data_IF_785966211222
#
_entry.id   IF_785966211222
#
_cell.length_a   1.000
_cell.length_b   1.000
_cell.length_c   1.000
_cell.angle_alpha   90.00
_cell.angle_beta   90.00
_cell.angle_gamma   90.00
#
_symmetry.space_group_name_H-M   'P 1'
#
loop_
_entity.id
_entity.type
_entity.pdbx_description
1 polymer ?
#
# COMPACT_ATOMS: atom_id res chain seq x y z
N UNK A 1 -82.02 -90.28 -163.22
CA UNK A 1 -83.52 -89.36 -162.28
C UNK A 1 -82.28 -88.97 -160.95
N UNK A 2 -81.80 -87.79 -160.54
CA UNK A 2 -82.28 -86.54 -161.21
C UNK A 2 -81.80 -85.60 -159.79
N UNK A 3 -82.23 -85.16 -158.96
CA UNK A 3 -83.29 -85.09 -157.98
C UNK A 3 -82.22 -84.58 -156.65
N UNK A 4 -81.17 -85.15 -155.58
CA UNK A 4 -81.24 -85.26 -154.38
C UNK A 4 -79.63 -84.98 -154.51
N UNK A 5 -78.89 -84.97 -155.24
CA UNK A 5 -77.41 -84.22 -155.05
C UNK A 5 -77.21 -82.75 -154.71
N UNK A 6 -78.46 -81.94 -155.00
CA UNK A 6 -78.01 -80.43 -154.66
C UNK A 6 -78.55 -79.90 -153.36
N UNK A 7 -78.68 -80.93 -152.45
CA UNK A 7 -79.20 -80.52 -150.98
C UNK A 7 -78.22 -80.78 -150.04
N UNK A 8 -77.32 -81.61 -150.64
CA UNK A 8 -76.04 -81.53 -149.69
C UNK A 8 -75.20 -80.37 -149.66
N UNK A 9 -74.97 -79.53 -150.09
CA UNK A 9 -73.56 -78.53 -150.74
C UNK A 9 -74.39 -77.42 -149.90
N UNK A 10 -75.51 -77.03 -149.83
CA UNK A 10 -76.08 -75.68 -149.23
C UNK A 10 -76.32 -75.62 -148.03
N UNK A 11 -76.02 -77.05 -147.33
CA UNK A 11 -76.05 -77.08 -145.83
C UNK A 11 -74.32 -76.95 -145.39
N UNK A 12 -73.50 -77.48 -145.78
CA UNK A 12 -71.87 -76.85 -145.85
C UNK A 12 -71.17 -75.81 -145.55
N UNK A 13 -71.58 -74.99 -146.44
CA UNK A 13 -71.33 -73.75 -146.71
C UNK A 13 -72.52 -72.15 -145.50
N UNK A 14 -73.31 -72.69 -144.87
CA UNK A 14 -73.72 -72.13 -143.65
C UNK A 14 -73.21 -72.44 -142.59
N UNK A 15 -72.99 -73.93 -142.53
CA UNK A 15 -71.81 -74.57 -141.02
C UNK A 15 -70.42 -73.73 -141.07
N UNK A 16 -70.01 -72.84 -141.97
CA UNK A 16 -68.69 -72.48 -141.96
C UNK A 16 -68.96 -70.78 -141.66
N UNK A 17 -69.81 -70.44 -142.10
CA UNK A 17 -69.96 -68.94 -141.80
C UNK A 17 -70.52 -68.15 -140.51
N UNK A 18 -70.92 -69.89 -139.80
CA UNK A 18 -71.39 -69.24 -138.43
C UNK A 18 -70.07 -69.60 -137.35
N UNK A 19 -69.26 -70.33 -137.66
CA UNK A 19 -68.23 -70.60 -136.95
C UNK A 19 -67.05 -69.80 -137.26
N UNK A 20 -67.04 -68.99 -138.49
CA UNK A 20 -65.73 -67.40 -138.22
C UNK A 20 -66.14 -66.35 -137.97
N UNK A 21 -67.75 -66.13 -137.64
CA UNK A 21 -68.41 -64.89 -136.69
C UNK A 21 -68.42 -64.99 -135.40
N UNK A 22 -67.89 -66.61 -134.64
CA UNK A 22 -68.17 -66.45 -133.34
C UNK A 22 -66.36 -66.42 -132.85
N UNK A 23 -65.62 -66.82 -133.88
CA UNK A 23 -64.18 -66.38 -133.54
C UNK A 23 -63.93 -65.33 -133.22
N UNK A 24 -64.36 -64.15 -133.88
CA UNK A 24 -64.24 -62.95 -134.03
C UNK A 24 -64.46 -61.80 -133.23
N UNK A 25 -65.91 -62.53 -132.06
CA UNK A 25 -66.17 -61.95 -131.21
C UNK A 25 -64.77 -62.21 -130.04
N UNK A 26 -64.44 -63.30 -130.14
CA UNK A 26 -63.83 -64.19 -128.68
C UNK A 26 -62.30 -63.42 -128.56
N UNK A 27 -62.22 -63.27 -130.29
CA UNK A 27 -60.95 -62.58 -130.33
C UNK A 27 -60.97 -60.62 -129.81
N UNK A 28 -62.03 -59.98 -130.66
CA UNK A 28 -62.06 -59.14 -129.62
C UNK A 28 -62.23 -58.45 -128.07
N UNK A 29 -63.09 -59.98 -127.63
CA UNK A 29 -62.98 -59.89 -126.33
C UNK A 29 -62.16 -59.79 -125.48
N UNK A 30 -61.26 -61.02 -125.53
CA UNK A 30 -59.92 -61.25 -125.19
C UNK A 30 -58.48 -59.68 -125.44
N UNK A 31 -59.04 -59.12 -126.21
CA UNK A 31 -58.01 -57.62 -127.16
C UNK A 31 -58.65 -56.04 -125.93
N UNK A 32 -59.90 -56.26 -125.36
CA UNK A 32 -60.03 -55.47 -124.47
C UNK A 32 -60.59 -55.73 -123.19
N UNK A 33 -59.90 -57.06 -122.96
CA UNK A 33 -59.73 -57.17 -121.20
C UNK A 33 -57.73 -57.13 -121.03
N UNK A 34 -56.75 -57.19 -121.85
CA UNK A 34 -55.34 -56.69 -121.85
C UNK A 34 -55.83 -55.83 -122.16
N UNK A 35 -55.97 -54.45 -122.62
CA UNK A 35 -55.72 -53.31 -122.67
C UNK A 35 -56.65 -52.54 -121.49
N UNK A 36 -57.46 -53.34 -120.59
CA UNK A 36 -58.09 -52.54 -119.54
C UNK A 36 -56.96 -52.92 -118.26
N UNK A 37 -56.58 -54.43 -118.53
CA UNK A 37 -55.68 -54.99 -117.47
C UNK A 37 -54.10 -53.88 -117.35
N UNK A 38 -53.79 -53.70 -119.13
CA UNK A 38 -52.57 -52.66 -118.82
C UNK A 38 -52.85 -51.62 -118.54
N UNK A 39 -54.42 -50.53 -118.77
CA UNK A 39 -54.41 -49.16 -118.32
C UNK A 39 -54.42 -49.37 -116.83
N UNK A 40 -55.28 -50.36 -115.99
CA UNK A 40 -54.82 -50.48 -114.35
C UNK A 40 -53.51 -50.46 -114.17
N UNK A 41 -52.76 -51.40 -114.64
CA UNK A 41 -51.17 -51.76 -114.07
C UNK A 41 -50.66 -50.22 -114.38
N UNK A 42 -50.51 -49.64 -115.23
CA UNK A 42 -49.95 -48.56 -115.57
C UNK A 42 -50.32 -47.35 -114.29
N UNK A 43 -51.39 -47.12 -114.22
CA UNK A 43 -52.14 -46.35 -113.57
C UNK A 43 -51.40 -46.42 -112.10
N UNK A 44 -51.56 -47.80 -111.60
CA UNK A 44 -50.99 -48.24 -109.82
C UNK A 44 -49.55 -47.94 -110.17
N UNK A 45 -48.67 -48.23 -111.59
CA UNK A 45 -47.55 -47.86 -111.14
C UNK A 45 -47.10 -46.49 -111.23
N UNK A 46 -48.30 -45.20 -111.73
CA UNK A 46 -48.22 -43.92 -111.93
C UNK A 46 -48.54 -43.73 -110.42
N UNK A 47 -49.46 -44.36 -109.75
CA UNK A 47 -49.72 -43.47 -108.31
C UNK A 47 -48.81 -44.31 -107.16
N UNK A 48 -47.95 -45.29 -107.40
CA UNK A 48 -46.96 -45.98 -106.92
C UNK A 48 -45.98 -44.57 -106.89
N UNK A 49 -45.15 -44.84 -107.74
CA UNK A 49 -44.21 -43.61 -108.39
C UNK A 49 -44.77 -42.52 -107.84
N UNK A 50 -45.79 -41.62 -107.77
CA UNK A 50 -46.61 -40.56 -107.56
C UNK A 50 -46.12 -40.54 -105.67
N UNK A 51 -46.74 -41.41 -105.24
CA UNK A 51 -46.53 -41.47 -103.74
C UNK A 51 -45.07 -41.77 -103.31
N UNK A 52 -43.91 -42.52 -104.12
CA UNK A 52 -42.54 -42.29 -104.13
C UNK A 52 -41.71 -41.21 -104.26
N UNK A 53 -42.44 -40.62 -105.03
CA UNK A 53 -41.95 -39.28 -105.66
C UNK A 53 -42.29 -38.17 -104.20
N UNK A 54 -43.32 -38.53 -103.31
CA UNK A 54 -44.45 -37.52 -102.85
C UNK A 54 -43.22 -37.87 -101.18
N UNK A 55 -43.15 -38.87 -101.08
CA UNK A 55 -42.57 -39.27 -99.94
C UNK A 55 -41.35 -39.08 -100.08
N UNK A 56 -40.47 -39.01 -101.22
CA UNK A 56 -38.47 -38.81 -101.40
C UNK A 56 -38.44 -37.35 -101.16
N UNK A 57 -39.73 -36.71 -101.83
CA UNK A 57 -39.82 -35.14 -101.36
C UNK A 57 -39.93 -34.67 -100.07
N UNK A 58 -40.64 -35.33 -99.02
CA UNK A 58 -41.13 -35.30 -97.57
C UNK A 58 -39.95 -35.70 -96.83
N UNK A 59 -39.18 -36.45 -97.64
CA UNK A 59 -38.12 -36.56 -96.65
C UNK A 59 -36.50 -35.51 -97.06
N UNK A 60 -36.51 -35.57 -98.17
CA UNK A 60 -35.72 -34.44 -98.57
C UNK A 60 -36.35 -32.84 -97.77
N UNK A 61 -37.57 -32.68 -98.07
CA UNK A 61 -37.15 -31.61 -96.69
C UNK A 61 -37.16 -31.36 -95.69
N UNK A 62 -37.63 -32.52 -94.94
CA UNK A 62 -37.08 -33.05 -93.60
C UNK A 62 -35.89 -33.33 -93.14
N UNK A 63 -34.88 -33.44 -94.21
CA UNK A 63 -33.50 -33.62 -94.05
C UNK A 63 -33.14 -32.34 -94.33
N UNK A 64 -33.64 -31.32 -95.23
CA UNK A 64 -33.43 -30.18 -95.54
C UNK A 64 -33.41 -29.08 -94.00
N UNK A 65 -34.84 -29.59 -93.07
CA UNK A 65 -34.93 -28.65 -92.08
C UNK A 65 -34.16 -29.05 -90.93
N UNK A 66 -33.88 -30.43 -90.97
CA UNK A 66 -32.89 -31.01 -89.62
C UNK A 66 -31.51 -30.67 -90.06
N UNK A 67 -31.16 -30.26 -90.98
CA UNK A 67 -30.01 -29.76 -91.41
C UNK A 67 -29.88 -28.08 -91.18
N UNK A 68 -30.70 -27.53 -91.14
CA UNK A 68 -31.13 -25.81 -91.06
C UNK A 68 -31.24 -26.34 -89.65
N UNK A 69 -32.21 -26.81 -88.81
CA UNK A 69 -31.62 -27.16 -86.69
C UNK A 69 -30.75 -27.35 -86.93
N UNK A 70 -29.45 -28.19 -87.30
CA UNK A 70 -28.49 -28.73 -86.99
C UNK A 70 -27.36 -27.64 -87.05
N UNK A 71 -27.74 -26.99 -87.76
CA UNK A 71 -26.12 -25.80 -88.13
C UNK A 71 -27.01 -24.49 -87.04
N UNK A 72 -28.38 -24.09 -87.11
CA UNK A 72 -28.40 -23.43 -85.80
C UNK A 72 -28.18 -23.57 -84.63
N UNK A 73 -27.95 -25.14 -84.17
CA UNK A 73 -27.48 -25.45 -83.27
C UNK A 73 -26.21 -25.32 -83.13
N UNK A 74 -25.41 -25.74 -83.85
CA UNK A 74 -23.54 -25.37 -84.08
C UNK A 74 -23.51 -24.40 -83.87
N UNK A 75 -24.04 -23.19 -84.28
CA UNK A 75 -24.02 -21.74 -84.02
C UNK A 75 -23.89 -21.70 -82.83
N UNK A 76 -25.27 -21.66 -81.96
CA UNK A 76 -25.65 -21.52 -80.81
C UNK A 76 -24.91 -22.14 -79.62
N UNK A 77 -24.86 -23.02 -80.14
CA UNK A 77 -23.24 -24.26 -79.36
C UNK A 77 -22.00 -22.99 -79.28
N UNK A 78 -21.88 -22.82 -80.83
CA UNK A 78 -20.22 -22.25 -80.69
C UNK A 78 -20.33 -20.63 -79.72
N UNK A 79 -21.91 -19.48 -79.76
CA UNK A 79 -22.02 -18.68 -79.25
C UNK A 79 -21.98 -18.89 -77.48
N UNK A 80 -22.78 -19.85 -77.42
CA UNK A 80 -22.74 -20.01 -75.61
C UNK A 80 -21.77 -20.37 -74.94
N UNK A 81 -20.25 -21.56 -76.11
CA UNK A 81 -19.18 -21.87 -75.45
C UNK A 81 -18.52 -20.30 -75.76
N UNK A 82 -18.93 -19.20 -76.23
CA UNK A 82 -17.76 -17.71 -76.24
C UNK A 82 -17.95 -17.39 -74.93
N UNK A 83 -19.24 -17.21 -75.00
CA UNK A 83 -20.32 -16.84 -73.48
C UNK A 83 -19.48 -17.38 -72.40
N UNK A 84 -19.51 -18.40 -72.27
CA UNK A 84 -19.34 -19.26 -71.27
C UNK A 84 -17.65 -18.89 -70.69
N UNK A 85 -16.92 -19.33 -71.67
CA UNK A 85 -15.19 -18.37 -72.18
C UNK A 85 -15.01 -16.90 -71.35
N UNK A 86 -15.86 -15.90 -71.51
CA UNK A 86 -16.18 -14.66 -71.56
C UNK A 86 -16.35 -14.16 -69.79
N UNK A 87 -17.77 -15.17 -69.82
CA UNK A 87 -18.09 -15.38 -67.90
C UNK A 87 -16.85 -16.28 -67.48
N UNK A 88 -16.38 -16.95 -67.67
CA UNK A 88 -15.40 -17.45 -67.07
C UNK A 88 -13.90 -16.49 -66.57
N UNK A 89 -13.43 -15.83 -67.63
CA UNK A 89 -12.75 -14.73 -68.06
C UNK A 89 -13.11 -13.79 -66.50
N UNK A 90 -14.11 -13.23 -67.08
CA UNK A 90 -14.81 -12.17 -65.97
C UNK A 90 -14.27 -12.76 -64.53
N UNK A 91 -14.67 -13.61 -64.43
CA UNK A 91 -15.35 -14.64 -62.98
C UNK A 91 -13.66 -14.55 -61.88
N UNK A 92 -12.96 -14.70 -63.24
CA UNK A 92 -11.52 -15.10 -62.56
C UNK A 92 -10.72 -13.62 -62.48
N UNK A 93 -11.03 -12.73 -63.16
CA UNK A 93 -11.04 -11.06 -62.71
C UNK A 93 -11.16 -10.91 -61.89
N UNK A 94 -12.38 -11.04 -61.46
CA UNK A 94 -13.50 -10.57 -60.46
C UNK A 94 -13.00 -11.20 -58.97
N UNK A 95 -12.41 -12.36 -59.03
CA UNK A 95 -11.41 -13.56 -58.05
C UNK A 95 -10.55 -12.68 -58.01
N UNK A 96 -9.45 -12.69 -58.93
CA UNK A 96 -8.13 -11.82 -58.64
C UNK A 96 -8.24 -10.47 -57.65
N UNK A 97 -9.05 -9.59 -58.68
CA UNK A 97 -9.41 -8.15 -58.06
C UNK A 97 -9.16 -8.72 -56.04
N UNK A 98 -10.44 -9.16 -55.87
CA UNK A 98 -11.13 -9.31 -54.50
C UNK A 98 -9.82 -10.08 -53.78
N UNK A 99 -9.32 -11.19 -54.03
CA UNK A 99 -7.72 -11.59 -53.48
C UNK A 99 -6.80 -10.84 -53.48
N UNK A 100 -6.06 -10.14 -54.43
CA UNK A 100 -5.55 -8.66 -54.38
C UNK A 100 -5.77 -7.67 -53.04
N UNK A 101 -7.15 -7.10 -53.22
CA UNK A 101 -7.87 -5.98 -52.32
C UNK A 101 -7.73 -6.77 -50.89
N UNK A 102 -8.34 -7.99 -50.41
CA UNK A 102 -8.03 -8.83 -49.18
C UNK A 102 -6.57 -9.00 -48.96
N UNK A 103 -5.48 -9.73 -49.99
CA UNK A 103 -4.18 -9.53 -49.34
C UNK A 103 -3.13 -7.72 -49.07
N UNK A 104 -4.02 -6.70 -50.15
CA UNK A 104 -3.60 -5.92 -49.75
C UNK A 104 -4.28 -5.37 -48.15
N UNK A 105 -5.23 -5.37 -47.76
CA UNK A 105 -5.91 -4.94 -46.51
C UNK A 105 -5.04 -5.79 -45.52
N UNK A 106 -4.59 -7.02 -45.71
CA UNK A 106 -3.84 -7.96 -44.86
C UNK A 106 -2.46 -7.11 -44.43
N UNK A 107 -2.21 -6.91 -45.37
CA UNK A 107 -0.39 -6.41 -45.61
C UNK A 107 -0.77 -4.32 -44.46
N UNK A 108 -1.60 -4.30 -45.04
CA UNK A 108 -1.79 -2.99 -44.58
C UNK A 108 -2.38 -2.82 -42.44
N UNK A 109 -2.95 -3.83 -42.89
CA UNK A 109 -3.74 -4.28 -41.22
C UNK A 109 -1.99 -5.27 -40.69
N UNK A 110 -1.22 -6.18 -41.00
CA UNK A 110 -0.39 -6.44 -40.47
C UNK A 110 1.02 -5.59 -39.84
N UNK A 111 0.90 -4.26 -40.71
CA UNK A 111 1.63 -2.67 -40.75
C UNK A 111 1.37 -2.29 -39.41
N UNK A 112 0.30 -1.95 -39.25
CA UNK A 112 -0.53 -1.42 -38.69
C UNK A 112 -0.55 -1.98 -36.89
N UNK A 113 -0.64 -3.48 -36.92
CA UNK A 113 -0.22 -3.89 -35.97
C UNK A 113 1.54 -4.54 -35.02
N UNK A 114 2.45 -4.24 -36.31
CA UNK A 114 3.92 -4.11 -35.88
C UNK A 114 3.99 -2.85 -35.44
N UNK A 115 3.37 -1.77 -35.86
CA UNK A 115 3.60 -0.08 -35.60
C UNK A 115 2.87 0.22 -34.34
N UNK A 116 1.78 -0.17 -33.58
CA UNK A 116 1.35 -0.83 -32.74
C UNK A 116 2.14 -1.08 -31.58
N UNK A 117 2.93 -2.51 -31.91
CA UNK A 117 3.69 -3.01 -31.11
C UNK A 117 4.96 -2.77 -30.89
N UNK A 118 5.47 -1.62 -31.64
CA UNK A 118 6.53 -0.79 -31.56
C UNK A 118 6.12 -0.14 -30.44
N UNK A 119 4.97 0.95 -30.30
CA UNK A 119 4.46 1.63 -30.03
C UNK A 119 4.39 1.26 -28.22
N UNK A 120 3.57 0.35 -28.16
CA UNK A 120 3.76 -0.66 -26.55
C UNK A 120 5.22 -0.83 -26.36
N UNK A 121 5.65 -0.94 -26.87
CA UNK A 121 7.31 -1.56 -26.58
C UNK A 121 7.71 -0.74 -25.94
N UNK A 122 7.66 0.79 -26.58
CA UNK A 122 8.49 2.13 -26.33
C UNK A 122 7.76 2.57 -25.04
N UNK A 123 6.26 2.57 -25.04
CA UNK A 123 5.65 3.03 -23.68
C UNK A 123 6.19 2.20 -22.32
N UNK A 124 6.05 1.03 -22.63
CA UNK A 124 6.66 0.20 -21.72
C UNK A 124 8.06 0.31 -21.36
N UNK A 125 9.48 0.67 -22.08
CA UNK A 125 10.23 1.53 -21.65
C UNK A 125 10.44 2.67 -21.12
N UNK A 126 9.49 3.81 -21.57
CA UNK A 126 9.39 5.02 -20.98
C UNK A 126 8.67 5.00 -19.24
N UNK A 127 7.65 3.94 -19.50
CA UNK A 127 7.20 4.10 -18.18
C UNK A 127 8.42 3.21 -16.98
N UNK A 128 8.98 2.02 -17.62
CA UNK A 128 9.99 1.36 -16.66
C UNK A 128 10.98 2.52 -16.17
N UNK A 129 11.44 3.56 -17.40
CA UNK A 129 12.46 4.22 -17.06
C UNK A 129 12.19 5.55 -16.05
N UNK A 130 11.29 5.78 -15.95
CA UNK A 130 10.26 6.85 -15.44
C UNK A 130 10.48 6.23 -13.87
N UNK A 131 9.52 4.78 -13.70
CA UNK A 131 10.30 3.86 -12.18
C UNK A 131 11.15 3.87 -12.06
N UNK A 132 12.01 3.47 -12.35
CA UNK A 132 13.00 3.31 -12.39
C UNK A 132 14.05 4.86 -12.24
N UNK A 133 13.79 5.77 -11.76
CA UNK A 133 13.91 7.16 -11.55
C UNK A 133 12.88 7.56 -10.13
N UNK A 134 12.15 7.34 -10.29
CA UNK A 134 11.33 7.40 -9.19
C UNK A 134 11.57 7.02 -7.86
N UNK A 135 12.13 5.66 -7.96
CA UNK A 135 12.21 4.88 -6.85
C UNK A 135 13.58 5.19 -6.99
N UNK A 136 14.72 5.41 -7.87
CA UNK A 136 15.71 5.74 -6.91
C UNK A 136 15.78 7.17 -6.34
N UNK A 137 15.09 7.76 -6.76
CA UNK A 137 14.81 9.29 -5.85
C UNK A 137 14.25 8.85 -4.17
N UNK A 138 13.21 8.00 -4.04
CA UNK A 138 12.57 7.29 -2.44
C UNK A 138 13.64 6.52 -2.23
N UNK A 139 14.33 5.92 -2.64
CA UNK A 139 15.54 5.11 -2.37
C UNK A 139 16.38 6.12 -1.22
N UNK A 140 16.86 7.30 -2.28
CA UNK A 140 17.82 8.20 -1.66
C UNK A 140 17.07 9.29 -0.30
N UNK A 141 15.71 9.48 -0.79
CA UNK A 141 15.19 10.18 -0.18
C UNK A 141 15.34 9.11 1.89
N UNK A 142 14.72 8.39 1.71
CA UNK A 142 14.59 6.92 2.64
C UNK A 142 16.46 6.88 3.20
N UNK A 143 16.95 6.31 2.84
CA UNK A 143 18.34 6.93 3.10
C UNK A 143 18.96 8.42 4.02
N UNK A 144 18.21 9.36 3.41
CA UNK A 144 18.30 10.52 4.29
C UNK A 144 17.71 10.22 5.50
N UNK A 145 16.52 9.95 5.19
CA UNK A 145 15.71 10.06 6.36
C UNK A 145 15.81 8.87 7.93
N UNK A 146 16.72 8.19 6.86
CA UNK A 146 17.39 6.88 7.86
C UNK A 146 18.40 7.33 8.98
N UNK A 147 19.18 7.94 8.01
CA UNK A 147 20.68 8.54 8.96
C UNK A 147 20.01 9.62 9.69
N UNK A 148 18.87 10.44 9.44
CA UNK A 148 18.25 11.81 10.59
C UNK A 148 17.82 11.03 11.54
N UNK A 149 17.31 9.81 11.45
CA UNK A 149 16.18 8.91 12.71
C UNK A 149 17.63 8.46 13.66
N UNK A 150 18.77 7.77 13.32
CA UNK A 150 19.46 7.50 13.49
C UNK A 150 20.74 8.92 14.44
N UNK A 151 20.94 9.37 13.98
CA UNK A 151 21.33 10.68 14.93
C UNK A 151 20.07 11.35 15.76
N UNK A 152 19.25 11.30 15.30
CA UNK A 152 18.02 11.61 16.55
C UNK A 152 18.06 10.72 18.00
N UNK A 153 18.00 9.38 17.64
CA UNK A 153 18.36 7.97 18.79
C UNK A 153 19.37 8.02 19.17
N UNK A 154 20.97 8.53 18.80
CA UNK A 154 21.84 8.90 19.00
C UNK A 154 22.21 10.14 20.46
N UNK A 155 21.09 11.21 19.86
CA UNK A 155 21.04 12.23 20.96
C UNK A 155 20.19 11.96 21.64
N UNK A 156 19.22 11.29 21.70
CA UNK A 156 18.67 10.85 23.18
C UNK A 156 18.97 9.51 23.98
N UNK A 157 19.63 8.98 22.98
CA UNK A 157 20.40 8.17 24.38
C UNK A 157 21.85 8.74 24.68
N UNK A 158 22.52 9.92 24.64
CA UNK A 158 23.68 10.63 25.11
C UNK A 158 22.99 11.72 26.19
N UNK A 159 21.01 12.15 25.82
CA UNK A 159 20.51 12.53 26.46
C UNK A 159 20.03 12.04 28.06
N UNK A 160 19.95 10.94 27.89
CA UNK A 160 19.57 9.68 29.00
C UNK A 160 20.19 9.29 29.51
N UNK A 161 21.49 9.15 29.00
CA UNK A 161 22.74 8.93 29.88
C UNK A 161 23.65 10.67 30.56
N UNK A 162 23.05 11.10 30.35
CA UNK A 162 23.80 12.68 30.86
C UNK A 162 23.12 12.91 32.14
N UNK A 163 21.15 12.77 32.01
CA UNK A 163 20.73 12.83 32.63
C UNK A 163 20.68 12.01 33.80
N UNK A 164 20.85 10.76 33.52
CA UNK A 164 20.93 9.37 34.59
C UNK A 164 22.19 8.99 35.33
N UNK A 165 23.64 9.56 34.71
CA UNK A 165 24.76 9.29 35.33
C UNK A 165 25.54 10.59 35.56
N UNK A 166 25.18 11.55 34.78
CA UNK A 166 25.87 12.95 34.87
C UNK A 166 26.62 12.72 36.27
N UNK A 167 27.80 12.70 36.90
CA UNK A 167 28.69 12.85 37.91
C UNK A 167 27.40 12.10 39.17
N UNK A 168 26.82 10.98 38.55
CA UNK A 168 26.45 10.03 39.48
C UNK A 168 26.80 9.79 40.91
N UNK A 169 28.22 9.41 41.16
CA UNK A 169 29.00 9.33 42.53
C UNK A 169 28.93 10.41 43.09
N UNK A 170 29.29 11.29 42.67
CA UNK A 170 29.46 13.01 43.50
C UNK A 170 28.02 13.27 44.01
N UNK A 171 27.08 13.16 43.19
CA UNK A 171 25.69 13.41 43.48
C UNK A 171 25.13 12.30 45.11
N UNK A 172 25.65 11.00 45.04
CA UNK A 172 25.45 9.97 45.86
C UNK A 172 26.66 10.68 47.37
N UNK A 173 27.84 10.87 46.98
CA UNK A 173 28.39 11.39 47.78
C UNK A 173 27.73 12.41 48.55
N UNK A 174 27.27 13.67 47.82
CA UNK A 174 26.89 14.95 48.69
C UNK A 174 25.36 14.24 49.13
N UNK A 175 24.56 13.53 48.57
CA UNK A 175 23.46 12.57 49.16
C UNK A 175 23.69 12.23 51.14
N UNK A 176 24.91 11.30 50.90
CA UNK A 176 25.58 11.09 52.19
C UNK A 176 26.13 12.46 53.01
N UNK A 177 26.84 12.91 52.33
CA UNK A 177 27.08 13.80 53.25
C UNK A 177 26.02 15.12 54.06
N UNK A 178 25.19 15.36 52.82
CA UNK A 178 24.30 16.22 53.32
C UNK A 178 23.14 15.75 54.69
N UNK A 179 23.01 14.14 54.29
CA UNK A 179 22.18 13.38 55.15
C UNK A 179 23.16 13.77 56.68
N UNK A 180 24.27 13.19 56.70
CA UNK A 180 25.44 12.74 57.75
C UNK A 180 25.23 14.90 58.42
N UNK A 181 25.50 16.04 57.66
CA UNK A 181 25.07 17.45 58.03
C UNK A 181 24.14 17.52 59.22
N UNK A 182 22.93 17.29 58.11
CA UNK A 182 21.10 17.13 58.61
C UNK A 182 21.03 16.77 59.59
N UNK A 183 21.67 15.49 60.41
CA UNK A 183 21.89 14.92 61.49
C UNK A 183 22.62 15.51 62.73
N UNK A 184 23.57 16.17 62.22
CA UNK A 184 24.81 16.65 62.94
C UNK A 184 23.76 18.51 63.60
N UNK A 185 22.85 18.84 62.96
CA UNK A 185 22.13 20.33 62.88
C UNK A 185 21.17 19.79 63.84
N UNK A 186 20.45 18.39 63.62
CA UNK A 186 19.24 18.34 64.26
C UNK A 186 19.80 17.59 66.21
N UNK A 187 21.32 17.34 65.81
CA UNK A 187 21.64 16.85 67.25
C UNK A 187 22.03 18.41 68.06
N UNK A 188 22.58 19.21 67.66
CA UNK A 188 23.03 20.36 68.25
C UNK A 188 21.67 21.11 68.52
N UNK A 189 20.74 20.74 67.80
CA UNK A 189 19.48 21.68 67.96
C UNK A 189 18.84 21.02 69.53
N UNK A 190 18.66 19.34 69.59
CA UNK A 190 18.25 18.92 70.18
C UNK A 190 19.20 19.60 71.95
N UNK A 191 20.68 19.34 71.89
CA UNK A 191 21.55 19.77 72.76
C UNK A 191 21.67 21.17 72.90
N UNK A 192 21.37 21.98 72.33
CA UNK A 192 20.70 23.45 72.19
C UNK A 192 19.67 23.84 73.30
N UNK A 193 18.58 22.95 73.30
CA UNK A 193 17.10 23.15 73.63
C UNK A 193 17.20 22.48 75.32
N UNK A 194 18.61 21.65 75.34
CA UNK A 194 18.08 20.69 76.38
C UNK A 194 19.49 21.59 77.52
N UNK A 195 20.19 22.48 76.87
CA UNK A 195 21.38 23.22 77.75
C UNK A 195 20.36 24.22 78.17
N UNK A 196 19.70 25.07 77.05
CA UNK A 196 19.06 26.48 77.42
C UNK A 196 17.75 26.26 78.14
N UNK A 197 17.24 24.30 78.48
CA UNK A 197 16.54 24.83 79.65
C UNK A 197 17.30 24.32 81.25
N UNK A 198 18.23 24.11 80.92
CA UNK A 198 19.13 24.15 81.67
C UNK A 198 19.34 25.38 82.33
N UNK A 199 19.97 25.76 81.65
CA UNK A 199 20.29 27.76 81.99
C UNK A 199 19.02 28.29 82.98
N UNK A 200 18.00 27.73 81.94
CA UNK A 200 16.55 28.48 82.52
C UNK A 200 16.10 27.97 83.99
N UNK A 201 16.93 27.07 84.05
CA UNK A 201 16.39 25.99 85.20
C UNK A 201 17.32 26.84 86.78
N UNK A 202 18.54 26.82 85.99
CA UNK A 202 19.74 27.83 87.14
C UNK A 202 19.58 29.12 87.65
N UNK A 203 18.62 29.71 86.56
CA UNK A 203 18.42 30.97 86.58
C UNK A 203 17.34 31.26 87.61
N UNK A 204 16.33 30.12 87.67
CA UNK A 204 15.16 30.55 88.27
C UNK A 204 15.82 29.91 89.67
N UNK A 205 16.65 29.15 89.97
CA UNK A 205 17.33 28.62 91.43
C UNK A 205 17.74 30.14 92.09
N UNK A 206 18.64 30.69 91.29
CA UNK A 206 19.60 31.87 91.69
C UNK A 206 19.05 33.15 91.89
N UNK A 207 17.60 33.36 90.81
CA UNK A 207 16.84 34.15 91.46
C UNK A 207 15.88 33.97 93.35
N UNK A 208 15.90 33.01 93.04
CA UNK A 208 15.17 32.62 94.79
C UNK A 208 16.30 32.41 95.80
N UNK A 209 17.63 32.18 95.21
CA UNK A 209 18.39 32.37 96.24
C UNK A 209 18.86 34.00 96.71
N UNK A 210 18.18 34.48 94.99
CA UNK A 210 18.70 36.07 95.72
C UNK A 210 17.86 36.68 96.52
N UNK A 211 16.79 36.32 96.57
CA UNK A 211 15.32 36.70 97.01
C UNK A 211 15.79 36.11 98.40
N UNK A 212 16.03 34.73 98.93
CA UNK A 212 16.33 34.00 100.27
C UNK A 212 17.49 34.95 100.75
N UNK A 213 18.66 35.40 99.83
CA UNK A 213 19.61 36.44 100.71
C UNK A 213 18.91 37.82 101.62
N UNK A 214 18.28 38.31 100.16
CA UNK A 214 17.60 39.70 100.90
C UNK A 214 16.74 39.60 102.03
N UNK A 215 16.32 38.61 101.82
CA UNK A 215 15.32 37.89 103.54
C UNK A 215 15.93 37.97 104.68
N UNK A 216 17.11 37.18 104.51
CA UNK A 216 18.15 37.18 105.81
C UNK A 216 19.02 38.41 105.74
N UNK A 217 19.45 39.15 104.92
CA UNK A 217 19.92 40.60 105.11
C UNK A 217 19.20 41.63 106.06
N UNK A 218 17.48 41.30 105.27
CA UNK A 218 16.51 42.03 106.28
C UNK A 218 16.56 41.60 107.98
N UNK A 219 16.75 39.90 107.85
CA UNK A 219 16.47 39.79 109.27
C UNK A 219 17.83 39.70 109.94
N UNK A 220 18.78 39.73 109.46
CA UNK A 220 20.05 40.31 110.05
C UNK A 220 20.17 42.33 110.33
N UNK A 221 19.56 42.69 109.54
CA UNK A 221 19.42 44.29 109.95
C UNK A 221 18.44 44.43 111.07
N UNK A 222 17.50 43.95 111.49
CA UNK A 222 17.13 43.85 112.36
C UNK A 222 16.75 43.06 113.85
N UNK A 223 18.13 42.52 113.52
CA UNK A 223 18.67 41.52 114.35
C UNK A 223 19.83 42.64 115.47
N UNK A 224 20.40 42.71 113.85
CA UNK A 224 21.63 43.89 114.82
C UNK A 224 21.09 45.29 115.30
N UNK A 225 20.10 45.58 115.09
CA UNK A 225 19.65 47.11 116.13
C UNK A 225 19.05 46.58 117.26
N UNK A 226 18.80 45.15 117.82
CA UNK A 226 18.89 44.99 119.30
C UNK A 226 19.95 44.56 119.65
N UNK A 227 20.44 45.70 120.65
CA UNK A 227 21.88 45.35 121.81
C UNK A 227 22.17 43.80 122.25
N UNK A 228 23.15 43.30 121.97
CA UNK A 228 23.45 42.10 122.41
C UNK A 228 23.63 42.18 123.66
N UNK A 229 24.53 42.98 124.10
CA UNK A 229 24.33 43.83 125.96
C UNK A 229 23.02 44.33 126.80
N UNK A 230 21.91 43.86 127.07
CA UNK A 230 21.03 44.72 128.32
C UNK A 230 21.28 44.21 129.73
N UNK A 231 21.76 45.67 130.14
CA UNK A 231 22.13 45.72 131.67
C UNK A 231 23.39 45.33 131.88
N UNK A 232 24.45 45.30 131.37
CA UNK A 232 25.78 45.16 131.52
C UNK A 232 25.87 43.21 131.57
N UNK A 233 24.85 42.56 130.76
CA UNK A 233 25.02 41.21 130.59
C UNK A 233 25.16 40.81 129.97
N UNK A 234 25.92 39.60 128.98
CA UNK A 234 25.63 39.21 127.32
C UNK A 234 24.57 38.30 127.29
N UNK A 235 23.49 38.62 126.25
CA UNK A 235 22.69 37.91 126.02
C UNK A 235 23.16 37.12 124.96
N UNK A 236 23.62 35.65 125.48
CA UNK A 236 24.55 34.31 125.02
C UNK A 236 23.20 34.22 123.96
N UNK A 237 21.76 33.79 123.96
CA UNK A 237 20.81 33.79 123.17
C UNK A 237 20.67 34.19 121.37
N UNK A 238 21.20 35.52 122.10
CA UNK A 238 21.31 36.38 120.71
C UNK A 238 22.59 36.73 120.21
N UNK A 239 23.38 36.17 120.56
CA UNK A 239 24.90 35.97 120.19
C UNK A 239 24.73 34.68 119.45
N UNK A 240 24.31 33.53 119.82
CA UNK A 240 24.13 32.38 119.21
C UNK A 240 23.11 32.30 118.03
N UNK A 241 21.96 33.41 118.08
CA UNK A 241 21.04 33.67 116.91
C UNK A 241 21.80 34.77 116.15
N UNK A 242 22.55 35.75 116.36
CA UNK A 242 23.21 36.47 115.44
C UNK A 242 24.35 35.21 114.67
N UNK A 243 25.52 34.91 115.49
CA UNK A 243 26.05 33.46 114.63
C UNK A 243 25.41 32.96 113.78
N UNK A 244 24.48 32.32 113.83
CA UNK A 244 23.79 31.12 113.15
C UNK A 244 23.48 32.22 111.77
N UNK A 245 22.78 33.36 111.91
CA UNK A 245 22.21 33.74 111.00
C UNK A 245 23.75 34.51 109.86
N UNK A 246 24.10 34.76 110.58
CA UNK A 246 25.70 34.69 109.89
C UNK A 246 26.71 33.48 108.82
N UNK A 247 26.33 32.80 109.81
CA UNK A 247 26.68 31.25 109.19
C UNK A 247 25.47 30.97 108.04
N UNK A 248 24.56 31.06 108.16
CA UNK A 248 23.36 30.94 106.91
C UNK A 248 23.47 31.88 105.55
N UNK A 249 23.79 32.90 106.03
CA UNK A 249 23.94 33.97 104.86
C UNK A 249 25.55 34.00 104.41
N UNK A 250 26.54 33.62 104.67
CA UNK A 250 27.94 33.07 104.01
C UNK A 250 27.65 31.85 103.43
N UNK A 251 26.83 30.86 104.08
CA UNK A 251 26.40 29.61 103.29
C UNK A 251 25.93 30.00 102.05
N UNK A 252 24.83 30.76 102.12
CA UNK A 252 23.73 31.05 100.60
C UNK A 252 24.97 31.91 99.77
N UNK A 253 25.84 32.69 100.12
CA UNK A 253 26.84 33.72 99.35
C UNK A 253 27.34 32.33 98.90
N UNK A 254 28.04 31.52 99.39
CA UNK A 254 28.88 30.31 98.69
C UNK A 254 28.23 29.61 97.75
N UNK A 255 26.95 29.43 97.93
CA UNK A 255 25.50 28.45 97.09
C UNK A 255 25.25 29.23 95.67
N UNK A 256 25.10 30.64 95.89
CA UNK A 256 24.59 31.90 94.65
C UNK A 256 26.10 31.91 93.72
N UNK A 257 27.57 31.74 94.52
CA UNK A 257 28.62 31.83 93.73
C UNK A 257 28.78 30.98 93.14
N UNK A 258 28.78 29.74 93.29
CA UNK A 258 28.75 28.15 92.61
C UNK A 258 27.85 28.15 91.69
N UNK A 259 26.87 28.93 92.02
CA UNK A 259 25.38 28.38 91.25
C UNK A 259 25.54 29.45 89.98
N UNK A 260 26.05 30.67 89.90
CA UNK A 260 26.98 31.63 88.63
C UNK A 260 27.90 30.90 88.20
N UNK A 261 28.92 30.59 88.88
CA UNK A 261 29.73 29.81 88.02
C UNK A 261 29.13 28.15 87.36
N UNK A 262 28.13 27.57 87.58
CA UNK A 262 27.49 26.63 87.18
C UNK A 262 27.17 27.19 85.47
N UNK A 263 26.03 28.40 85.77
CA UNK A 263 25.27 28.94 84.66
C UNK A 263 26.17 29.63 83.68
N UNK A 264 27.46 30.70 84.10
CA UNK A 264 28.53 30.34 83.26
C UNK A 264 29.16 29.46 82.75
N UNK A 265 28.88 28.27 83.18
CA UNK A 265 29.33 26.95 81.95
C UNK A 265 28.66 26.65 81.20
N UNK A 266 27.22 26.58 81.80
CA UNK A 266 26.34 26.76 80.88
C UNK A 266 26.13 27.74 79.65
N UNK A 267 26.50 28.71 80.21
CA UNK A 267 26.79 29.63 79.07
C UNK A 267 27.77 30.18 77.81
N UNK A 268 29.05 29.41 78.39
CA UNK A 268 29.89 28.80 77.45
C UNK A 268 29.93 27.57 76.26
N UNK A 269 28.78 26.85 77.07
CA UNK A 269 28.57 25.75 76.32
C UNK A 269 27.41 26.27 75.42
N UNK A 270 26.53 26.75 75.52
CA UNK A 270 25.44 27.33 74.55
C UNK A 270 26.40 28.30 73.47
N UNK A 271 27.35 28.91 74.26
CA UNK A 271 27.87 29.55 72.55
C UNK A 271 29.02 28.87 72.22
N UNK A 272 29.56 27.65 72.48
CA UNK A 272 30.19 26.47 71.83
C UNK A 272 29.32 25.68 70.64
N UNK A 273 27.70 25.84 71.14
CA UNK A 273 26.88 24.97 70.41
C UNK A 273 26.18 25.66 69.36
N UNK A 274 26.18 26.99 69.70
CA UNK A 274 25.87 28.05 68.47
C UNK A 274 27.04 28.24 67.29
N UNK A 275 28.20 28.06 67.75
CA UNK A 275 29.43 28.19 66.51
C UNK A 275 29.46 26.57 66.07
N UNK A 276 29.30 25.45 66.42
CA UNK A 276 29.33 24.21 65.87
C UNK A 276 28.14 24.42 64.99
N UNK A 277 26.90 24.79 65.51
CA UNK A 277 25.72 25.35 64.41
C UNK A 277 26.18 25.97 63.17
N UNK A 278 26.76 27.02 63.00
CA UNK A 278 26.99 28.16 62.25
C UNK A 278 28.11 27.06 61.21
N UNK A 279 29.26 26.44 61.92
CA UNK A 279 29.85 25.44 61.32
C UNK A 279 29.27 24.40 60.24
N UNK A 280 28.02 23.88 60.74
CA UNK A 280 27.64 22.79 60.53
C UNK A 280 26.11 22.95 59.09
N UNK A 281 25.87 24.47 59.71
CA UNK A 281 25.47 25.64 58.20
C UNK A 281 26.52 25.97 57.01
N UNK A 282 27.31 26.37 57.20
CA UNK A 282 28.66 26.87 56.69
C UNK A 282 28.96 25.73 55.95
N UNK A 283 29.21 24.67 56.15
CA UNK A 283 29.82 23.02 55.48
C UNK A 283 28.76 22.66 54.68
N UNK A 284 26.97 23.09 55.01
CA UNK A 284 26.04 22.71 54.21
C UNK A 284 25.50 23.45 52.94
N UNK A 285 25.96 24.63 53.36
CA UNK A 285 25.64 25.95 51.97
C UNK A 285 27.02 25.50 51.40
N UNK A 286 28.05 24.97 51.43
CA UNK A 286 29.07 24.44 50.73
C UNK A 286 29.03 23.33 49.49
N UNK A 287 28.28 22.16 50.40
CA UNK A 287 27.88 21.28 49.45
C UNK A 287 26.79 21.69 48.28
N UNK A 288 25.50 22.69 49.30
CA UNK A 288 24.80 23.35 47.90
C UNK A 288 25.41 23.82 46.90
N UNK A 289 26.37 24.51 47.32
CA UNK A 289 26.85 25.51 45.78
C UNK A 289 27.85 23.96 45.11
N UNK A 290 27.78 22.86 45.60
CA UNK A 290 28.80 22.20 44.79
C UNK A 290 27.43 21.11 44.01
N UNK A 291 26.33 21.15 44.19
CA UNK A 291 25.04 20.38 43.42
C UNK A 291 24.94 21.15 42.57
N UNK A 292 24.66 22.34 43.06
CA UNK A 292 24.65 23.73 42.06
C UNK A 292 25.16 23.86 40.92
N UNK A 293 26.69 23.89 41.06
CA UNK A 293 27.28 23.71 40.12
C UNK A 293 27.41 22.38 39.16
N UNK A 294 27.37 21.01 39.72
CA UNK A 294 27.14 20.00 39.01
C UNK A 294 25.90 20.08 38.17
N UNK A 295 24.83 20.78 38.80
CA UNK A 295 23.65 20.45 38.03
C UNK A 295 23.87 21.20 36.54
N UNK A 296 24.28 22.59 36.90
CA UNK A 296 24.86 23.90 35.97
C UNK A 296 25.00 23.04 34.83
N UNK A 297 26.42 22.03 35.03
CA UNK A 297 27.01 21.52 34.08
C UNK A 297 26.42 20.55 33.34
N UNK A 298 25.74 19.69 34.03
CA UNK A 298 24.51 18.75 33.43
C UNK A 298 23.76 19.51 32.48
N UNK A 299 22.95 20.61 32.82
CA UNK A 299 22.33 21.36 32.29
C UNK A 299 22.95 21.88 31.02
N UNK A 300 24.26 22.16 30.92
CA UNK A 300 25.49 23.30 29.77
C UNK A 300 25.08 21.50 29.06
N UNK A 301 25.94 20.61 29.33
CA UNK A 301 26.09 19.46 28.53
C UNK A 301 24.85 18.95 27.96
N UNK A 302 23.91 19.05 28.45
CA UNK A 302 22.20 18.63 27.72
C UNK A 302 21.58 19.80 26.95
N UNK A 303 21.94 21.07 26.89
CA UNK A 303 21.88 21.68 26.03
C UNK A 303 22.79 22.16 25.04
N UNK A 304 24.25 21.37 25.04
CA UNK A 304 24.95 21.45 24.11
C UNK A 304 24.52 20.35 23.23
N UNK A 305 23.73 19.02 23.82
CA UNK A 305 23.68 17.50 22.57
C UNK A 305 22.05 18.19 22.14
N UNK A 306 21.13 18.93 23.03
CA UNK A 306 19.74 19.66 21.92
C UNK A 306 20.38 20.43 20.79
N UNK A 307 21.44 21.35 21.23
CA UNK A 307 21.85 22.32 20.22
C UNK A 307 22.44 21.89 18.95
N UNK A 308 22.56 20.91 18.88
CA UNK A 308 23.22 19.62 17.77
C UNK A 308 21.84 19.35 17.02
N UNK A 309 22.19 19.91 15.47
CA UNK A 309 20.90 19.67 14.39
C UNK A 309 21.36 18.21 14.27
N UNK A 310 20.01 17.40 14.24
CA UNK A 310 20.37 16.22 13.68
C UNK A 310 20.51 15.56 12.10
N UNK A 311 20.00 16.89 11.47
CA UNK A 311 20.86 16.99 9.95
C UNK A 311 22.65 17.02 9.51
N UNK A 312 23.02 17.67 10.72
CA UNK A 312 24.19 17.84 10.94
C UNK A 312 25.07 16.43 11.26
N UNK A 313 24.45 16.49 12.20
CA UNK A 313 24.94 15.15 12.92
C UNK A 313 24.75 14.10 12.02
N UNK A 314 23.75 13.73 10.88
CA UNK A 314 23.44 12.73 10.06
C UNK A 314 24.61 13.01 8.96
N UNK A 315 24.90 13.87 8.58
CA UNK A 315 26.11 14.14 7.62
C UNK A 315 27.85 13.90 8.14
N UNK A 316 27.92 14.49 9.53
CA UNK A 316 28.95 14.10 9.83
C UNK A 316 29.55 12.45 10.37
N UNK A 317 28.57 11.83 10.60
CA UNK A 317 28.42 10.49 10.63
C UNK A 317 28.76 9.81 9.15
N UNK A 318 28.25 10.10 7.95
CA UNK A 318 28.51 10.15 6.37
C UNK A 318 29.80 10.30 6.03
N UNK A 319 30.63 11.21 6.33
CA UNK A 319 31.41 11.94 6.64
C UNK A 319 32.98 11.14 6.86
N UNK A 320 32.67 10.71 8.52
CA UNK A 320 33.38 10.16 9.35
C UNK A 320 33.27 9.03 9.43
N UNK A 321 32.67 8.10 8.37
CA UNK A 321 32.40 6.94 8.30
C UNK A 321 33.53 6.42 6.99
N UNK A 322 34.07 7.43 6.29
CA UNK A 322 35.35 7.05 5.56
C UNK A 322 36.70 6.42 5.88
#
# INVERSE_FOLDING_TARGET
>A
MGEQEGKFQEEKDNAVRETQKNAEKEMEAALGALEAESEKLISSLEQAMAGLRRSKQETEDELAETKGMLEENEDTIYDLQQEAKMRQKEASFAALRLTTGAIRQRISYLKLLDDKDKDLANEKVFMQREHERSDGKRVQEIQVLEGILDACRQQRELMHETLVNHKRETLVEHKVQSGVISRELEQIAMERDAVEGQRGALGGQLATMEDNLKDLEDQISVHSKTSTIQGGRVNVSHARKKRRLDEEFEQLLDNIENKREEQAGVDAKLKELMENKEDAEDRMKGLERMLVEVLVEQQKKLLSILSQQPEEVARQMREGGK
#
